data_IF_684638874244
#
_entry.id   IF_684638874244
#
_cell.length_a   1.000
_cell.length_b   1.000
_cell.length_c   1.000
_cell.angle_alpha   90.00
_cell.angle_beta   90.00
_cell.angle_gamma   90.00
#
_symmetry.space_group_name_H-M   'P 1'
#
loop_
_entity.id
_entity.type
_entity.pdbx_description
1 polymer ?
#
# COMPACT_ATOMS: atom_id res chain seq x y z
N UNK A 1 -70.72 -12.86 51.67
CA UNK A 1 -71.62 -12.28 51.07
C UNK A 1 -70.92 -12.43 49.81
N UNK A 2 -71.68 -12.84 48.59
CA UNK A 2 -71.32 -11.87 47.49
C UNK A 2 -69.77 -12.32 46.49
N UNK A 3 -69.96 -13.44 45.67
CA UNK A 3 -70.24 -12.70 43.95
C UNK A 3 -68.89 -12.00 43.63
N UNK A 4 -68.24 -12.48 42.19
CA UNK A 4 -68.12 -13.48 41.41
C UNK A 4 -67.43 -13.66 40.17
N UNK A 5 -66.64 -14.66 39.43
CA UNK A 5 -65.77 -14.17 38.26
C UNK A 5 -64.92 -13.29 37.95
N UNK A 6 -64.18 -13.20 36.80
CA UNK A 6 -63.40 -13.90 35.84
C UNK A 6 -62.79 -13.06 34.54
N UNK A 7 -61.74 -13.42 33.76
CA UNK A 7 -61.53 -13.11 32.57
C UNK A 7 -59.87 -12.81 32.91
N UNK A 8 -58.59 -13.50 32.36
CA UNK A 8 -58.24 -13.85 31.22
C UNK A 8 -58.24 -12.31 30.11
N UNK A 9 -57.16 -12.05 30.27
CA UNK A 9 -56.33 -10.94 29.13
C UNK A 9 -55.08 -11.61 28.86
N UNK A 10 -54.63 -11.90 27.62
CA UNK A 10 -52.98 -12.43 27.35
C UNK A 10 -52.21 -11.07 27.31
N UNK A 11 -51.10 -11.27 28.01
CA UNK A 11 -49.66 -10.01 27.90
C UNK A 11 -48.71 -11.12 27.13
N UNK A 12 -49.26 -10.58 25.89
CA UNK A 12 -47.63 -11.22 25.01
C UNK A 12 -46.05 -10.85 25.31
N UNK A 13 -45.42 -12.14 25.37
CA UNK A 13 -44.05 -11.43 25.84
C UNK A 13 -43.40 -11.06 24.86
N UNK A 14 -43.37 -10.05 24.74
CA UNK A 14 -42.61 -9.17 23.55
C UNK A 14 -41.25 -8.91 24.08
N UNK A 15 -40.49 -10.23 23.82
CA UNK A 15 -39.02 -10.27 23.89
C UNK A 15 -38.68 -9.46 22.53
N UNK A 16 -38.30 -8.71 22.60
CA UNK A 16 -37.64 -8.12 21.50
C UNK A 16 -36.09 -8.44 21.67
N UNK A 17 -36.03 -9.60 20.90
CA UNK A 17 -34.49 -10.45 20.47
C UNK A 17 -33.80 -9.63 18.93
N UNK A 18 -33.51 -8.36 19.77
CA UNK A 18 -32.31 -7.34 18.68
C UNK A 18 -31.56 -8.58 17.98
N UNK A 19 -31.84 -9.05 17.17
CA UNK A 19 -30.90 -10.55 15.95
C UNK A 19 -30.46 -8.98 15.22
N UNK A 20 -29.84 -8.47 15.63
CA UNK A 20 -28.78 -7.23 14.34
C UNK A 20 -27.74 -8.33 13.57
N UNK A 21 -28.34 -8.94 12.31
CA UNK A 21 -27.42 -9.94 11.39
C UNK A 21 -26.83 -8.71 10.82
N UNK A 22 -25.11 -8.65 11.68
CA UNK A 22 -24.43 -8.41 11.21
C UNK A 22 -23.36 -8.88 10.21
N UNK A 23 -23.32 -9.26 8.90
CA UNK A 23 -22.84 -9.36 7.50
C UNK A 23 -21.46 -9.82 8.45
N UNK A 24 -21.09 -10.45 8.33
CA UNK A 24 -19.56 -10.99 8.31
C UNK A 24 -19.01 -10.81 6.95
N UNK A 25 -17.85 -10.29 7.29
CA UNK A 25 -16.70 -10.23 5.68
C UNK A 25 -15.79 -10.91 6.45
N UNK A 26 -14.97 -12.04 5.38
CA UNK A 26 -14.27 -12.55 5.42
C UNK A 26 -12.78 -12.17 4.74
N UNK A 27 -11.69 -12.85 4.54
CA UNK A 27 -10.51 -11.90 4.44
C UNK A 27 -9.99 -13.49 4.24
N UNK A 28 -9.87 -13.63 3.12
CA UNK A 28 -8.78 -15.21 2.38
C UNK A 28 -7.55 -14.44 2.00
N UNK A 29 -6.54 -14.50 2.89
CA UNK A 29 -4.91 -14.24 2.38
C UNK A 29 -4.27 -15.61 1.65
N UNK A 30 -4.29 -15.92 0.62
CA UNK A 30 -3.92 -17.13 -0.23
C UNK A 30 -2.47 -17.04 0.19
N UNK A 31 -1.89 -18.00 1.69
CA UNK A 31 -0.67 -18.04 2.10
C UNK A 31 0.15 -18.94 1.38
N UNK A 32 0.45 -17.42 0.86
CA UNK A 32 2.35 -17.55 -0.01
C UNK A 32 2.83 -16.87 -0.05
N UNK A 33 4.09 -16.65 0.98
CA UNK A 33 5.00 -15.47 1.71
C UNK A 33 5.29 -14.73 -0.31
N UNK A 34 4.91 -14.06 -0.90
CA UNK A 34 4.76 -13.54 -2.41
C UNK A 34 5.91 -11.90 -1.93
N UNK A 35 7.19 -13.15 -2.03
CA UNK A 35 8.52 -12.04 -2.02
C UNK A 35 8.46 -11.12 -3.31
N UNK A 36 8.41 -10.45 -3.58
CA UNK A 36 8.01 -9.42 -4.88
C UNK A 36 8.79 -8.54 -5.35
N UNK A 37 9.43 -8.87 -6.47
CA UNK A 37 10.34 -7.47 -6.70
C UNK A 37 10.14 -6.34 -7.20
N UNK A 38 9.74 -5.69 -6.96
CA UNK A 38 9.16 -4.58 -7.86
C UNK A 38 10.19 -3.07 -8.12
N UNK A 39 9.70 -2.96 -9.19
CA UNK A 39 10.66 -1.74 -10.09
C UNK A 39 10.33 -0.49 -10.14
N UNK A 40 10.30 0.77 -9.46
CA UNK A 40 9.55 1.91 -9.29
C UNK A 40 10.92 2.84 -9.76
N UNK A 41 10.05 3.80 -10.89
CA UNK A 41 10.62 4.55 -11.46
C UNK A 41 10.51 6.13 -10.46
N UNK A 42 11.77 6.14 -10.28
CA UNK A 42 12.30 8.00 -9.40
C UNK A 42 11.60 8.66 -10.08
N UNK A 43 11.87 9.10 -11.45
CA UNK A 43 11.31 10.25 -12.70
C UNK A 43 10.16 9.97 -13.28
N UNK A 44 8.81 10.45 -13.58
CA UNK A 44 8.48 9.88 -15.06
C UNK A 44 8.59 10.45 -15.57
N UNK A 45 9.98 11.22 -16.25
CA UNK A 45 10.44 12.14 -17.43
C UNK A 45 11.92 12.25 -16.96
N UNK A 46 12.61 12.62 -17.81
CA UNK A 46 14.37 12.97 -17.70
C UNK A 46 14.30 14.56 -16.68
N UNK A 47 14.85 14.22 -15.65
CA UNK A 47 15.17 15.34 -14.80
C UNK A 47 16.26 16.38 -15.08
N UNK A 48 16.60 17.31 -15.36
CA UNK A 48 17.50 18.32 -15.76
C UNK A 48 17.58 18.92 -14.26
N UNK A 49 19.04 18.78 -13.74
CA UNK A 49 19.58 19.79 -13.15
C UNK A 49 20.70 20.79 -13.80
N UNK A 50 20.43 22.21 -12.77
CA UNK A 50 20.84 23.66 -13.46
C UNK A 50 21.83 24.20 -12.50
N UNK A 51 22.90 25.06 -12.65
CA UNK A 51 23.41 25.97 -11.78
C UNK A 51 24.50 24.91 -10.65
N UNK A 52 25.04 25.49 -9.98
CA UNK A 52 26.20 25.34 -9.15
C UNK A 52 25.60 23.94 -8.00
N UNK A 53 24.37 24.63 -7.72
CA UNK A 53 23.40 23.44 -6.31
C UNK A 53 22.37 23.34 -6.87
N UNK A 54 21.94 22.05 -7.22
CA UNK A 54 20.51 21.75 -7.84
C UNK A 54 20.45 20.53 -6.90
N UNK A 55 19.11 20.45 -6.32
CA UNK A 55 18.24 19.65 -5.25
C UNK A 55 16.93 19.32 -6.12
N UNK A 56 16.89 17.93 -6.39
CA UNK A 56 15.44 17.48 -6.61
C UNK A 56 15.22 16.22 -5.59
N UNK A 57 13.72 16.17 -4.77
CA UNK A 57 13.28 15.11 -4.44
C UNK A 57 12.12 14.36 -5.29
N UNK A 58 12.05 12.81 -5.16
CA UNK A 58 11.29 11.78 -5.10
C UNK A 58 10.98 11.23 -4.08
N UNK A 59 9.69 10.57 -4.38
CA UNK A 59 9.13 9.48 -2.97
C UNK A 59 8.86 8.27 -3.67
N UNK A 60 8.89 7.12 -2.71
CA UNK A 60 8.37 5.99 -2.97
C UNK A 60 7.69 5.32 -1.54
N UNK A 61 6.70 4.72 -1.95
CA UNK A 61 5.68 4.41 -0.29
C UNK A 61 6.17 2.73 -0.17
N UNK A 62 6.89 2.60 0.49
CA UNK A 62 6.40 0.96 0.97
C UNK A 62 5.31 0.57 1.70
N UNK A 63 4.06 0.03 1.09
CA UNK A 63 3.28 -0.81 2.01
C UNK A 63 2.88 -0.94 3.51
N UNK A 64 2.21 -1.14 4.02
CA UNK A 64 2.23 -1.52 5.43
C UNK A 64 2.41 -2.88 5.97
N UNK A 65 2.05 -3.68 5.14
CA UNK A 65 2.39 -5.26 5.39
C UNK A 65 3.59 -5.80 4.50
N UNK A 66 4.25 -4.66 4.30
CA UNK A 66 5.51 -5.29 3.60
C UNK A 66 6.65 -4.75 4.01
N UNK A 67 8.30 -5.10 4.28
CA UNK A 67 9.43 -4.69 4.53
C UNK A 67 10.04 -4.85 3.16
N UNK A 68 11.69 -3.73 3.11
CA UNK A 68 12.30 -4.13 1.80
C UNK A 68 13.19 -5.19 2.78
N UNK A 69 13.79 -6.51 2.10
CA UNK A 69 14.83 -7.10 2.02
C UNK A 69 15.89 -6.68 1.09
N UNK A 70 16.78 -7.86 1.76
CA UNK A 70 18.02 -7.74 0.96
C UNK A 70 17.77 -7.89 -0.53
N UNK A 71 18.75 -7.49 -1.12
CA UNK A 71 19.01 -7.12 -2.75
C UNK A 71 17.84 -6.14 -3.06
N UNK A 72 17.27 -5.26 -2.32
CA UNK A 72 16.90 -4.09 -2.81
C UNK A 72 17.91 -2.94 -3.14
N UNK A 73 18.03 -1.90 -3.90
CA UNK A 73 18.81 -1.17 -4.48
C UNK A 73 17.88 -0.09 -5.16
N UNK A 74 19.01 1.20 -5.19
CA UNK A 74 18.38 2.65 -6.14
C UNK A 74 19.88 2.31 -7.69
N UNK A 75 18.96 2.00 -8.72
CA UNK A 75 19.77 2.27 -9.95
C UNK A 75 19.35 3.69 -10.65
N UNK A 76 20.57 4.22 -10.75
CA UNK A 76 20.71 5.86 -11.09
C UNK A 76 21.20 5.89 -12.56
N UNK A 77 20.54 5.92 -13.93
CA UNK A 77 21.33 6.53 -14.80
C UNK A 77 21.33 7.76 -15.05
N UNK A 78 22.79 8.87 -15.19
CA UNK A 78 22.95 9.92 -15.06
C UNK A 78 23.67 10.11 -16.44
N UNK A 79 23.59 11.61 -16.66
CA UNK A 79 24.98 12.50 -17.44
C UNK A 79 24.95 13.94 -17.24
N UNK A 80 26.07 14.29 -17.51
CA UNK A 80 26.39 15.34 -16.70
C UNK A 80 27.48 16.42 -18.28
N UNK A 81 27.67 17.75 -17.73
CA UNK A 81 28.43 18.33 -18.43
C UNK A 81 29.61 18.06 -18.87
N UNK A 82 30.54 18.00 -20.07
CA UNK A 82 32.02 18.06 -19.75
C UNK A 82 32.59 19.00 -19.87
N UNK A 83 31.76 20.22 -19.49
CA UNK A 83 32.49 21.15 -19.13
C UNK A 83 33.04 21.20 -17.02
N UNK A 84 32.46 19.87 -16.59
CA UNK A 84 32.21 20.21 -15.05
C UNK A 84 33.75 19.60 -14.66
N UNK A 85 33.89 20.73 -13.45
CA UNK A 85 35.80 20.35 -12.93
C UNK A 85 35.14 19.18 -11.95
N UNK A 86 35.84 18.40 -11.90
CA UNK A 86 35.76 16.83 -11.06
C UNK A 86 36.18 17.12 -9.50
N UNK A 87 36.80 17.86 -9.62
CA UNK A 87 37.45 18.25 -7.72
C UNK A 87 36.30 18.99 -7.27
N UNK A 88 35.70 19.57 -8.15
CA UNK A 88 34.23 20.27 -7.35
C UNK A 88 33.21 19.84 -7.23
N UNK A 89 32.97 19.13 -8.30
CA UNK A 89 31.24 17.84 -8.55
C UNK A 89 31.23 16.69 -8.79
N UNK A 90 30.11 16.76 -7.87
CA UNK A 90 29.56 15.55 -7.19
C UNK A 90 27.90 15.77 -7.37
N UNK A 91 27.22 14.36 -7.44
CA UNK A 91 26.32 14.05 -7.81
C UNK A 91 26.06 13.13 -6.05
N UNK A 92 25.85 13.75 -4.78
CA UNK A 92 25.38 13.13 -3.63
C UNK A 92 23.71 12.24 -3.42
N UNK A 93 23.31 11.34 -3.34
CA UNK A 93 22.29 10.85 -3.08
C UNK A 93 21.76 10.45 -1.42
N UNK A 94 20.42 10.94 -1.21
CA UNK A 94 19.97 10.75 0.48
C UNK A 94 18.90 10.36 0.28
N UNK A 95 18.74 9.24 1.52
CA UNK A 95 17.35 8.85 1.59
C UNK A 95 17.31 9.18 2.91
N UNK A 96 15.79 9.89 2.80
CA UNK A 96 15.11 10.31 4.39
C UNK A 96 15.83 11.29 5.17
N UNK A 97 16.57 12.13 4.51
CA UNK A 97 17.81 13.08 4.50
C UNK A 97 18.95 12.57 5.11
N UNK A 98 19.44 10.99 5.01
CA UNK A 98 20.06 10.20 5.64
C UNK A 98 21.60 10.31 4.29
N UNK A 99 22.61 10.97 3.97
CA UNK A 99 23.46 10.35 3.05
C UNK A 99 23.76 8.79 3.16
N UNK A 100 22.97 8.65 1.43
CA UNK A 100 23.52 6.97 1.13
C UNK A 100 24.86 6.92 0.55
N UNK A 101 24.94 7.81 -0.42
CA UNK A 101 26.96 8.25 -1.04
C UNK A 101 26.60 9.04 -1.65
N UNK A 102 28.08 9.17 -2.65
CA UNK A 102 28.33 10.17 -3.47
C UNK A 102 28.98 9.89 -4.87
N UNK A 103 29.04 10.38 -6.07
CA UNK A 103 29.63 9.82 -6.85
C UNK A 103 30.70 11.14 -7.77
N UNK A 104 31.61 11.44 -7.64
CA UNK A 104 32.25 12.31 -8.45
C UNK A 104 32.05 12.17 -10.20
N UNK A 105 31.60 13.81 -10.72
CA UNK A 105 31.16 14.16 -11.74
C UNK A 105 32.35 14.20 -12.96
N UNK A 106 32.67 13.53 -13.04
CA UNK A 106 34.49 13.36 -14.14
C UNK A 106 34.27 12.64 -15.72
N UNK A 107 35.13 12.79 -16.68
CA UNK A 107 34.52 12.03 -17.74
C UNK A 107 34.78 10.50 -17.96
N UNK A 108 34.83 9.95 -17.24
CA UNK A 108 34.76 8.54 -16.78
C UNK A 108 33.09 8.13 -17.26
N UNK A 109 32.43 9.46 -16.55
CA UNK A 109 30.54 9.39 -16.15
C UNK A 109 30.55 10.46 -16.84
N UNK A 110 30.67 11.32 -17.79
CA UNK A 110 29.72 12.23 -18.37
C UNK A 110 28.87 11.62 -19.58
N UNK A 111 29.13 10.69 -20.36
CA UNK A 111 27.76 9.93 -20.60
C UNK A 111 26.88 8.94 -19.96
N UNK A 112 25.75 8.39 -20.35
CA UNK A 112 24.53 7.80 -19.52
C UNK A 112 25.44 6.99 -19.20
N UNK A 113 25.51 6.27 -17.85
CA UNK A 113 26.42 5.94 -16.63
C UNK A 113 25.76 5.23 -15.43
N UNK A 114 25.31 4.19 -15.33
CA UNK A 114 24.43 3.50 -14.01
C UNK A 114 25.78 4.15 -12.86
N UNK A 115 25.08 4.36 -11.62
CA UNK A 115 25.77 3.66 -9.96
C UNK A 115 24.26 3.59 -9.63
N UNK A 116 24.59 2.03 -9.45
CA UNK A 116 23.60 1.71 -8.31
C UNK A 116 24.00 1.75 -6.90
N UNK A 117 23.51 1.78 -6.02
CA UNK A 117 23.31 1.97 -4.01
C UNK A 117 22.68 0.45 -3.89
N UNK A 118 23.36 -0.06 -3.44
CA UNK A 118 22.98 -1.11 -2.31
C UNK A 118 22.10 -0.62 -1.27
N UNK A 119 20.82 -1.35 -0.87
CA UNK A 119 19.94 -1.05 0.12
C UNK A 119 19.76 -2.07 1.07
N UNK A 120 20.41 -3.22 0.50
CA UNK A 120 20.59 -4.22 1.67
C UNK A 120 20.61 -4.51 3.35
N UNK A 121 21.47 -3.51 3.25
CA UNK A 121 22.03 -3.32 4.70
C UNK A 121 21.22 -2.14 5.50
N UNK A 122 19.87 -1.36 4.88
CA UNK A 122 19.02 -0.84 5.37
C UNK A 122 17.59 -1.18 5.91
N UNK A 123 17.13 -1.35 6.90
CA UNK A 123 15.84 -1.26 7.17
C UNK A 123 14.32 -0.11 7.01
N UNK A 124 14.36 -0.76 5.38
CA UNK A 124 13.55 0.41 5.00
C UNK A 124 11.69 -0.52 5.66
N UNK A 125 11.49 0.70 6.16
CA UNK A 125 9.87 0.19 7.12
C UNK A 125 8.84 0.22 6.30
N UNK A 126 7.61 -0.14 6.78
CA UNK A 126 6.87 0.63 5.83
C UNK A 126 6.03 2.27 5.89
N UNK A 127 6.10 2.59 5.05
CA UNK A 127 5.49 3.95 4.89
C UNK A 127 6.14 5.37 3.87
N UNK A 128 6.47 6.05 3.98
CA UNK A 128 6.90 6.69 2.60
C UNK A 128 8.36 7.27 2.95
N UNK A 129 9.19 6.72 2.12
CA UNK A 129 10.56 7.48 2.13
C UNK A 129 10.95 8.34 0.62
N UNK A 130 11.53 9.74 1.55
CA UNK A 130 11.89 10.39 0.23
C UNK A 130 13.46 9.88 0.06
N UNK A 131 13.90 10.32 -1.36
CA UNK A 131 14.67 10.10 -2.07
C UNK A 131 15.22 11.52 -2.74
N UNK A 132 16.24 12.13 -2.56
CA UNK A 132 16.99 13.11 -2.82
C UNK A 132 18.06 13.27 -3.54
N UNK A 133 17.92 13.78 -4.22
CA UNK A 133 19.65 14.10 -5.13
C UNK A 133 19.96 15.21 -5.00
N UNK A 134 21.62 15.49 -5.07
CA UNK A 134 22.07 17.12 -4.81
C UNK A 134 22.86 16.71 -5.76
N UNK A 135 23.03 17.26 -6.74
CA UNK A 135 24.19 18.02 -7.39
C UNK A 135 24.80 18.92 -7.44
N UNK A 136 26.08 19.21 -6.97
CA UNK A 136 27.20 20.16 -6.73
C UNK A 136 27.76 20.36 -8.18
N UNK A 137 27.88 21.01 -8.91
CA UNK A 137 27.95 21.02 -10.57
C UNK A 137 28.92 22.63 -10.92
N UNK A 138 30.22 21.92 -11.11
CA UNK A 138 31.47 23.74 -10.51
C UNK A 138 32.14 23.75 -12.15
N UNK A 139 32.15 24.62 -13.07
CA UNK A 139 32.36 24.55 -14.26
C UNK A 139 33.83 25.23 -14.58
N UNK A 140 34.21 26.41 -13.21
CA UNK A 140 35.24 27.29 -13.37
C UNK A 140 35.96 27.39 -11.55
N UNK A 141 36.85 28.02 -11.74
CA UNK A 141 37.67 27.99 -9.52
C UNK A 141 38.14 29.10 -9.78
N UNK A 142 37.64 29.96 -11.06
CA UNK A 142 37.19 31.51 -10.64
C UNK A 142 36.73 32.02 -10.08
N UNK A 143 37.12 33.03 -8.88
CA UNK A 143 36.39 33.99 -8.08
C UNK A 143 34.97 34.67 -8.51
N UNK A 144 33.79 35.09 -7.95
CA UNK A 144 32.75 35.12 -9.29
C UNK A 144 32.45 34.43 -10.13
N UNK A 145 32.26 33.68 -10.07
CA UNK A 145 31.79 33.00 -11.49
C UNK A 145 30.02 33.11 -11.07
N UNK A 146 29.38 32.92 -12.17
CA UNK A 146 28.13 33.10 -12.31
C UNK A 146 27.56 31.48 -11.84
N UNK A 147 27.46 31.30 -11.03
CA UNK A 147 26.67 29.89 -10.12
C UNK A 147 25.06 29.32 -11.43
N UNK A 148 24.79 30.38 -11.95
CA UNK A 148 23.51 29.64 -12.96
C UNK A 148 23.94 29.43 -13.90
N UNK A 149 25.25 29.42 -14.28
CA UNK A 149 26.09 29.21 -15.90
C UNK A 149 25.10 28.02 -16.03
N UNK A 150 24.65 28.45 -17.54
CA UNK A 150 24.42 27.35 -18.64
C UNK A 150 24.27 25.47 -18.65
N UNK A 151 26.13 26.06 -18.60
CA UNK A 151 26.99 24.42 -18.90
C UNK A 151 27.27 23.70 -17.63
N UNK A 152 26.55 24.28 -16.09
CA UNK A 152 26.62 23.59 -15.18
C UNK A 152 25.37 22.84 -14.89
N UNK A 153 25.45 21.47 -15.58
CA UNK A 153 24.08 20.42 -15.74
C UNK A 153 24.40 19.05 -15.65
N UNK A 154 23.54 18.72 -14.90
CA UNK A 154 23.40 16.84 -14.86
C UNK A 154 21.73 16.70 -14.88
N UNK A 155 21.78 15.25 -15.55
CA UNK A 155 20.76 15.00 -16.03
C UNK A 155 20.62 13.51 -15.22
N UNK A 156 19.37 13.29 -14.78
CA UNK A 156 19.11 11.82 -14.02
C UNK A 156 17.89 11.43 -14.52
N UNK A 157 18.28 10.41 -15.52
CA UNK A 157 17.28 9.37 -17.02
C UNK A 157 16.29 9.07 -16.36
N UNK A 158 15.26 9.06 -16.88
CA UNK A 158 13.88 8.44 -16.52
C UNK A 158 13.88 7.14 -16.34
N UNK A 159 14.45 6.13 -16.61
CA UNK A 159 15.33 4.65 -16.69
C UNK A 159 15.43 4.90 -15.30
N UNK A 160 15.83 5.70 -14.47
CA UNK A 160 16.38 5.58 -13.25
C UNK A 160 14.99 4.96 -12.27
N UNK A 161 15.62 4.15 -11.55
CA UNK A 161 14.32 2.71 -10.45
C UNK A 161 15.26 2.81 -9.12
N UNK A 162 13.98 2.90 -8.39
CA UNK A 162 14.18 1.82 -7.22
C UNK A 162 13.68 0.53 -7.29
N UNK A 163 14.90 -0.51 -7.27
CA UNK A 163 14.75 -1.89 -7.25
C UNK A 163 14.38 -2.18 -5.71
N UNK A 164 12.87 -2.97 -5.63
CA UNK A 164 12.61 -3.12 -4.03
C UNK A 164 12.78 -5.20 -4.17
N UNK A 165 12.96 -5.48 -3.26
CA UNK A 165 12.90 -6.73 -2.56
C UNK A 165 11.74 -6.98 -1.71
N UNK A 166 10.41 -7.11 -1.47
CA UNK A 166 9.47 -6.83 -1.02
C UNK A 166 9.23 -8.47 -0.19
N UNK A 167 9.30 -8.26 1.53
CA UNK A 167 8.41 -9.46 1.82
C UNK A 167 7.35 -8.94 3.01
N UNK A 168 6.12 -10.19 3.27
CA UNK A 168 5.21 -9.45 3.70
C UNK A 168 5.88 -9.41 4.86
N UNK A 169 5.32 -8.89 6.32
CA UNK A 169 5.83 -8.25 7.24
C UNK A 169 4.93 -8.55 8.75
N UNK A 170 4.35 -9.82 8.15
CA UNK A 170 3.24 -10.51 9.04
C UNK A 170 2.90 -12.10 8.67
N UNK A 171 3.17 -12.65 9.15
CA UNK A 171 3.03 -14.14 9.63
C UNK A 171 1.37 -14.59 8.94
N UNK A 172 0.69 -13.63 9.49
CA UNK A 172 -0.98 -14.34 9.71
C UNK A 172 -1.76 -12.91 9.49
N UNK A 173 -2.92 -12.39 8.91
CA UNK A 173 -3.83 -11.39 8.70
C UNK A 173 -4.46 -11.14 9.74
N UNK A 174 -3.42 -9.63 9.82
CA UNK A 174 -3.98 -9.00 11.00
C UNK A 174 -5.02 -7.70 10.24
N UNK A 175 -5.62 -7.13 11.25
CA UNK A 175 -6.59 -6.23 11.17
C UNK A 175 -5.38 -4.66 10.87
N UNK A 176 -4.53 -4.99 11.76
CA UNK A 176 -4.01 -3.51 12.12
C UNK A 176 -3.11 -3.35 10.70
N UNK A 177 -2.87 -4.18 9.95
CA UNK A 177 -1.98 -3.78 8.54
C UNK A 177 -3.17 -3.44 7.29
N UNK A 178 -4.30 -3.66 7.56
CA UNK A 178 -5.35 -3.08 6.88
C UNK A 178 -5.20 -2.10 6.11
N UNK A 179 -5.34 -1.21 4.99
CA UNK A 179 -5.55 -2.33 3.95
C UNK A 179 -4.84 -3.71 3.45
N UNK A 180 -3.41 -3.95 3.81
CA UNK A 180 -2.83 -4.92 3.35
C UNK A 180 -3.56 -6.29 3.87
N UNK A 181 -2.96 -7.15 2.32
CA UNK A 181 -2.68 -7.60 1.17
C UNK A 181 -3.46 -6.67 0.36
N UNK A 182 -4.53 -6.81 0.01
CA UNK A 182 -5.51 -5.89 -0.25
C UNK A 182 -4.87 -4.92 -1.16
N UNK A 183 -4.41 -3.98 -0.72
CA UNK A 183 -3.96 -2.78 -1.39
C UNK A 183 -2.46 -2.61 -0.77
N UNK A 184 -1.56 -2.69 -1.61
CA UNK A 184 -0.37 -2.31 -1.35
C UNK A 184 0.11 -0.75 -2.06
N UNK A 185 0.62 0.00 -1.27
CA UNK A 185 0.18 1.46 -1.89
C UNK A 185 1.85 1.65 -1.72
N UNK A 186 1.91 2.99 -2.92
CA UNK A 186 3.29 2.29 -3.91
C UNK A 186 3.95 1.34 -4.67
N UNK A 187 3.09 0.36 -4.37
CA UNK A 187 3.20 -0.50 -5.68
C UNK A 187 3.21 -0.27 -7.15
N UNK A 188 3.70 -0.84 -8.51
CA UNK A 188 3.37 -0.54 -9.60
C UNK A 188 1.95 -1.13 -10.22
N UNK A 189 2.02 -2.29 -9.65
CA UNK A 189 1.05 -3.72 -9.88
C UNK A 189 -0.13 -2.80 -9.52
N UNK A 190 -1.14 -3.75 -10.60
CA UNK A 190 -2.41 -3.29 -10.67
C UNK A 190 -3.04 -3.82 -9.76
N UNK A 191 -4.17 -3.78 -8.96
CA UNK A 191 -5.07 -3.92 -8.01
C UNK A 191 -5.01 -5.20 -7.90
N UNK A 192 -4.56 -6.87 -7.46
CA UNK A 192 -5.24 -7.89 -7.57
C UNK A 192 -6.38 -8.12 -6.24
N UNK A 193 -7.28 -7.48 -6.09
CA UNK A 193 -8.51 -7.80 -4.90
C UNK A 193 -9.43 -7.84 -6.17
N UNK A 194 -10.15 -9.13 -5.14
CA UNK A 194 -11.38 -9.85 -5.88
C UNK A 194 -12.41 -9.59 -4.43
N UNK A 195 -13.97 -9.59 -5.18
CA UNK A 195 -14.81 -9.33 -3.66
C UNK A 195 -15.72 -10.74 -4.02
N UNK A 196 -16.07 -11.73 -3.35
CA UNK A 196 -17.08 -12.63 -3.79
C UNK A 196 -18.29 -12.80 -2.92
N UNK A 197 -19.16 -12.58 -4.10
CA UNK A 197 -20.90 -13.26 -3.21
C UNK A 197 -21.13 -14.63 -2.71
N UNK A 198 -22.31 -14.86 -2.11
CA UNK A 198 -23.04 -16.01 -2.37
C UNK A 198 -23.60 -16.08 -3.95
N UNK A 199 -24.07 -17.06 -4.52
CA UNK A 199 -24.69 -16.74 -5.71
C UNK A 199 -26.37 -16.64 -5.19
N UNK A 200 -26.86 -16.44 -4.14
CA UNK A 200 -28.29 -16.09 -3.75
C UNK A 200 -27.79 -14.88 -2.39
N UNK A 201 -26.96 -13.55 -2.82
CA UNK A 201 -26.58 -12.98 -2.44
C UNK A 201 -28.27 -12.09 -1.88
N UNK A 202 -27.89 -11.10 -0.75
CA UNK A 202 -28.91 -9.78 -0.77
C UNK A 202 -28.88 -8.73 -0.78
N UNK A 203 -29.43 -7.53 -0.59
CA UNK A 203 -29.40 -6.19 -1.01
C UNK A 203 -28.11 -5.74 0.32
N UNK A 204 -27.98 -6.06 1.11
CA UNK A 204 -26.79 -5.70 2.10
C UNK A 204 -25.72 -6.48 2.23
N UNK A 205 -25.53 -7.53 1.69
CA UNK A 205 -24.16 -8.10 0.81
C UNK A 205 -24.00 -7.67 -0.36
N UNK A 206 -25.07 -6.79 -0.83
CA UNK A 206 -24.41 -5.88 -2.06
C UNK A 206 -24.00 -4.75 -1.88
N UNK A 207 -24.48 -4.09 -1.12
CA UNK A 207 -24.40 -2.80 -0.17
C UNK A 207 -22.80 -2.96 0.40
N UNK A 208 -22.64 -4.09 1.25
CA UNK A 208 -21.50 -4.41 1.69
C UNK A 208 -20.07 -4.50 0.73
N UNK A 209 -20.61 -5.08 -0.63
CA UNK A 209 -19.23 -5.09 -1.38
C UNK A 209 -19.73 -3.63 -2.04
N UNK A 210 -20.25 -3.18 -2.60
CA UNK A 210 -19.94 -1.54 -3.13
C UNK A 210 -19.43 -0.96 -2.41
N UNK A 211 -19.39 -0.86 -0.70
CA UNK A 211 -18.92 -0.15 0.08
C UNK A 211 -17.47 -0.25 0.01
N UNK A 212 -17.28 -2.03 0.04
CA UNK A 212 -15.64 -2.23 0.05
C UNK A 212 -14.90 -1.73 -1.49
N UNK A 213 -15.75 -2.21 -2.72
CA UNK A 213 -15.21 -1.30 -3.50
C UNK A 213 -14.87 0.21 -3.83
N UNK A 214 -16.01 0.97 -3.43
CA UNK A 214 -16.03 2.12 -2.87
C UNK A 214 -14.43 2.50 -1.83
N UNK A 215 -14.16 1.67 -1.11
CA UNK A 215 -13.13 1.88 -0.40
C UNK A 215 -11.70 1.73 -1.22
N UNK A 216 -11.69 0.66 -2.12
CA UNK A 216 -10.98 0.14 -2.93
C UNK A 216 -10.45 1.70 -3.78
N UNK A 217 -11.61 1.91 -4.22
CA UNK A 217 -11.37 3.29 -5.73
C UNK A 217 -11.02 4.79 -5.10
N UNK A 218 -11.26 4.82 -3.39
CA UNK A 218 -10.69 5.69 -2.31
C UNK A 218 -9.19 5.50 -2.28
N UNK A 219 -9.11 4.41 -2.20
CA UNK A 219 -7.45 4.14 -2.10
C UNK A 219 -6.55 4.11 -3.14
N UNK A 220 -6.75 3.71 -4.42
CA UNK A 220 -5.86 3.35 -5.28
C UNK A 220 -6.66 3.86 -7.26
N UNK A 221 -5.04 4.69 -7.56
CA UNK A 221 -5.31 5.40 -8.51
C UNK A 221 -6.25 4.91 -10.02
N UNK A 222 -7.16 5.34 -10.52
CA UNK A 222 -7.72 5.04 -11.75
C UNK A 222 -6.87 3.95 -12.51
N UNK A 223 -5.88 4.36 -12.84
CA UNK A 223 -5.02 3.04 -13.75
C UNK A 223 -4.81 1.62 -13.50
N UNK A 224 -4.74 1.64 -11.77
CA UNK A 224 -4.70 0.51 -11.40
C UNK A 224 -5.61 -0.17 -10.59
N UNK A 225 -7.07 0.68 -10.56
CA UNK A 225 -8.20 0.35 -9.95
C UNK A 225 -9.28 -0.88 -10.81
N UNK A 226 -8.53 -1.99 -10.24
CA UNK A 226 -9.86 -2.99 -10.94
C UNK A 226 -9.88 -3.81 -9.58
N UNK A 227 -11.58 -3.88 -9.71
CA UNK A 227 -11.79 -5.13 -8.43
C UNK A 227 -13.51 -5.36 -9.13
N UNK A 228 -13.10 -6.92 -9.70
CA UNK A 228 -14.59 -6.69 -10.17
C UNK A 228 -15.04 -8.36 -9.04
N UNK A 229 -16.24 -8.16 -8.85
CA UNK A 229 -17.34 -8.64 -8.39
C UNK A 229 -17.72 -9.91 -8.82
N UNK A 230 -17.47 -10.91 -8.12
CA UNK A 230 -17.46 -12.53 -8.44
C UNK A 230 -19.35 -13.21 -7.51
N UNK A 231 -19.92 -13.98 -7.55
CA UNK A 231 -20.87 -15.00 -7.02
C UNK A 231 -20.04 -16.04 -7.33
N UNK A 232 -20.12 -16.74 -5.78
CA UNK A 232 -19.20 -18.34 -5.31
C UNK A 232 -19.11 -18.75 -6.76
N UNK A 233 -20.26 -19.55 -7.78
CA UNK A 233 -19.98 -20.11 -8.91
C UNK A 233 -18.90 -19.81 -9.32
N UNK A 234 -18.73 -18.73 -9.93
CA UNK A 234 -18.01 -17.80 -10.54
C UNK A 234 -16.08 -17.93 -10.29
N UNK A 235 -16.21 -18.14 -9.12
CA UNK A 235 -14.82 -18.36 -8.31
C UNK A 235 -13.90 -19.75 -8.42
N UNK A 236 -13.09 -19.36 -10.05
CA UNK A 236 -12.33 -20.56 -10.38
C UNK A 236 -10.61 -20.69 -9.33
N UNK A 237 -10.29 -21.93 -9.31
CA UNK A 237 -8.73 -21.93 -8.64
C UNK A 237 -7.93 -21.09 -9.17
N UNK A 238 -8.13 -20.53 -10.36
CA UNK A 238 -6.68 -20.04 -11.05
C UNK A 238 -7.16 -18.66 -10.58
N UNK A 239 -8.49 -18.17 -10.74
CA UNK A 239 -8.57 -17.17 -9.79
C UNK A 239 -8.07 -17.06 -8.41
N UNK A 240 -9.18 -18.04 -7.50
CA UNK A 240 -8.56 -17.76 -5.98
C UNK A 240 -7.12 -17.96 -6.03
N UNK A 241 -6.17 -18.19 -6.31
CA UNK A 241 -4.68 -18.15 -6.67
C UNK A 241 -3.95 -17.30 -6.73
N UNK A 242 -4.71 -16.15 -7.81
CA UNK A 242 -3.60 -15.16 -8.00
C UNK A 242 -4.47 -13.58 -7.48
N UNK A 243 -5.62 -13.99 -6.84
CA UNK A 243 -5.62 -12.65 -6.39
C UNK A 243 -6.01 -12.72 -4.54
N UNK A 244 -6.06 -11.49 -3.82
CA UNK A 244 -6.52 -11.85 -2.20
C UNK A 244 -8.25 -11.50 -2.88
N UNK A 245 -8.66 -12.12 -1.78
CA UNK A 245 -10.22 -12.40 -1.92
C UNK A 245 -11.21 -12.04 -0.99
N UNK A 246 -12.05 -11.01 -1.07
CA UNK A 246 -13.19 -10.60 0.36
C UNK A 246 -14.22 -11.23 -0.37
N UNK A 247 -14.71 -12.08 0.80
CA UNK A 247 -15.82 -12.74 0.74
C UNK A 247 -16.86 -11.87 1.67
N UNK A 248 -17.92 -11.82 0.87
CA UNK A 248 -19.36 -11.00 2.26
C UNK A 248 -20.33 -12.03 1.75
N UNK A 249 -20.84 -12.71 3.08
CA UNK A 249 -21.85 -13.03 2.93
C UNK A 249 -22.30 -13.83 4.39
N UNK A 250 -23.48 -14.29 4.67
CA UNK A 250 -23.80 -14.83 5.82
C UNK A 250 -23.35 -16.24 5.82
N UNK A 251 -22.92 -16.81 6.71
CA UNK A 251 -22.05 -18.09 6.65
C UNK A 251 -23.53 -19.20 6.22
N UNK A 252 -24.62 -19.25 6.51
CA UNK A 252 -25.63 -20.40 5.78
C UNK A 252 -25.76 -19.80 4.42
N UNK A 253 -25.24 -19.13 3.77
CA UNK A 253 -25.30 -18.95 2.31
C UNK A 253 -24.45 -19.49 0.83
N UNK A 254 -23.01 -19.84 1.84
CA UNK A 254 -22.24 -20.10 1.10
C UNK A 254 -22.70 -21.77 0.90
N UNK A 255 -22.33 -22.37 -0.56
CA UNK A 255 -22.52 -23.40 -0.77
C UNK A 255 -21.48 -24.43 -1.29
N UNK A 256 -20.15 -23.95 -1.02
CA UNK A 256 -18.82 -24.62 -1.53
C UNK A 256 -17.84 -23.61 -1.05
N UNK A 257 -16.79 -23.11 -1.43
CA UNK A 257 -15.67 -22.87 -1.40
C UNK A 257 -15.93 -21.50 -0.22
N UNK A 258 -16.86 -20.39 -0.15
CA UNK A 258 -17.15 -20.29 0.80
C UNK A 258 -17.46 -20.30 2.38
N UNK A 259 -17.98 -21.88 1.87
CA UNK A 259 -18.30 -22.55 3.34
C UNK A 259 -16.95 -22.97 3.73
N UNK A 260 -16.42 -23.62 3.15
CA UNK A 260 -15.02 -24.28 4.14
C UNK A 260 -13.90 -22.98 4.04
N UNK A 261 -14.47 -21.52 3.68
CA UNK A 261 -13.70 -20.15 4.51
C UNK A 261 -14.07 -20.09 5.71
N UNK A 262 -15.77 -19.97 5.52
CA UNK A 262 -16.19 -19.40 6.73
C UNK A 262 -16.33 -20.66 8.13
N UNK A 263 -15.81 -21.95 7.69
CA UNK A 263 -15.46 -23.27 8.66
C UNK A 263 -14.00 -23.06 8.92
N UNK A 264 -12.77 -22.95 8.11
CA UNK A 264 -12.03 -22.52 8.20
C UNK A 264 -11.63 -21.20 9.85
N UNK A 265 -12.18 -20.06 9.22
CA UNK A 265 -12.25 -18.80 10.21
C UNK A 265 -12.93 -19.58 11.83
N UNK A 266 -13.94 -20.43 11.56
CA UNK A 266 -14.82 -20.51 12.93
C UNK A 266 -13.44 -21.47 13.77
N UNK A 267 -12.65 -22.10 12.90
CA UNK A 267 -11.90 -22.83 13.75
C UNK A 267 -10.36 -22.17 14.11
N UNK A 268 -10.50 -21.22 13.84
CA UNK A 268 -9.52 -20.09 14.21
C UNK A 268 -9.73 -19.29 15.69
N UNK A 269 -8.62 -19.22 16.27
CA UNK A 269 -8.36 -18.69 17.75
C UNK A 269 -8.79 -17.25 17.59
N UNK A 270 -8.69 -16.39 16.02
CA UNK A 270 -8.47 -14.99 15.97
C UNK A 270 -10.12 -14.64 15.65
N UNK A 271 -11.30 -15.35 15.80
CA UNK A 271 -12.46 -14.86 15.55
C UNK A 271 -12.91 -14.00 16.72
N UNK A 272 -12.26 -14.23 18.24
CA UNK A 272 -12.75 -13.61 19.58
C UNK A 272 -11.08 -12.16 19.39
N UNK A 273 -10.77 -12.04 18.74
CA UNK A 273 -9.78 -10.87 18.50
C UNK A 273 -10.44 -10.13 17.30
N UNK A 274 -11.12 -10.21 16.53
CA UNK A 274 -11.61 -9.47 15.66
C UNK A 274 -13.20 -8.64 15.86
N UNK A 275 -13.50 -9.63 16.71
CA UNK A 275 -14.96 -9.09 17.26
C UNK A 275 -14.48 -7.91 18.34
N UNK A 276 -13.50 -8.18 19.29
CA UNK A 276 -13.00 -7.30 20.07
C UNK A 276 -12.57 -5.88 19.65
N UNK A 277 -11.52 -6.23 18.21
CA UNK A 277 -11.68 -4.84 17.40
C UNK A 277 -12.70 -3.82 17.32
N UNK A 278 -13.48 -4.22 16.76
CA UNK A 278 -14.84 -3.87 15.92
C UNK A 278 -15.77 -3.14 17.22
N UNK A 279 -15.19 -3.32 18.41
CA UNK A 279 -16.18 -2.91 19.76
C UNK A 279 -15.18 -1.92 20.26
N UNK A 280 -13.88 -1.64 20.39
CA UNK A 280 -12.62 -1.02 20.63
C UNK A 280 -13.00 0.29 20.45
N UNK A 281 -13.66 0.81 18.82
CA UNK A 281 -14.06 2.21 18.54
C UNK A 281 -15.07 2.86 18.91
N UNK A 282 -16.14 2.47 19.71
CA UNK A 282 -16.78 3.47 20.35
C UNK A 282 -16.52 5.09 20.73
N UNK A 283 -16.86 5.66 20.13
CA UNK A 283 -16.73 7.14 20.15
C UNK A 283 -16.27 7.50 21.75
N UNK A 284 -15.17 8.30 21.91
CA UNK A 284 -15.04 9.32 23.34
C UNK A 284 -15.98 10.36 22.90
N UNK A 285 -16.88 10.74 24.37
CA UNK A 285 -17.44 11.54 24.11
C UNK A 285 -16.96 12.70 24.62
N UNK A 286 -16.03 13.46 23.93
CA UNK A 286 -15.27 14.48 24.67
C UNK A 286 -14.60 15.54 23.92
N UNK A 287 -15.13 16.42 22.87
CA UNK A 287 -14.95 17.38 22.55
C UNK A 287 -15.12 19.07 23.45
N UNK A 288 -14.48 19.82 23.45
CA UNK A 288 -15.61 20.99 24.09
C UNK A 288 -15.83 22.08 22.74
N UNK A 289 -16.77 22.28 22.66
CA UNK A 289 -17.36 23.55 21.77
C UNK A 289 -16.33 24.54 21.67
N UNK A 290 -15.96 25.10 20.80
CA UNK A 290 -15.25 26.25 20.54
C UNK A 290 -16.09 27.95 20.91
N UNK A 291 -15.79 28.54 20.70
CA UNK A 291 -16.67 29.87 21.22
C UNK A 291 -16.60 30.87 20.06
#
# INVERSE_FOLDING_TARGET
MKRTASNWILMVAMIVVILSSQSAAYAETGAQSSSANESRSIFSEERVFRGENARQDSYFEIGKGLEARQGSSINIYYSHSETLLPEYSNLTVLLDDVPLGSVTLSKENEKETLWSIDLSNLSLKPGFHKLSFWGKMKVSNVICEDPENSAAWLVIHKKSAVALHLEQSYEKADLTQYPSPFIERGSPDPLRAIIVLPDKFNQDEFKAAARISRFFALQTPNHRLNVPVYVESDVTDALARSHSIVWIGKADRWLAKGKSVTEAFAQSKDADQLAKGLSAKRLHPGMPKIR
#
